data_IF_860858755364
#
_entry.id   IF_860858755364
#
_cell.length_a   1.000
_cell.length_b   1.000
_cell.length_c   1.000
_cell.angle_alpha   90.00
_cell.angle_beta   90.00
_cell.angle_gamma   90.00
#
_symmetry.space_group_name_H-M   'P 1'
#
loop_
_entity.id
_entity.type
_entity.pdbx_description
1 polymer ?
#
# COMPACT_ATOMS: atom_id res chain seq x y z
N UNK A 1 -1.64 12.47 5.95
CA UNK A 1 -1.47 11.13 6.58
C UNK A 1 -0.24 10.93 7.45
N UNK A 2 -0.58 10.66 8.38
CA UNK A 2 1.27 10.44 9.20
C UNK A 2 0.96 8.78 9.77
N UNK A 3 2.63 8.38 9.54
CA UNK A 3 3.08 6.86 9.82
C UNK A 3 4.30 7.44 11.36
N UNK A 4 4.43 6.03 12.34
CA UNK A 4 3.53 4.57 11.75
C UNK A 4 2.03 4.93 12.23
N UNK A 5 0.97 4.66 11.51
CA UNK A 5 -0.32 4.70 11.73
C UNK A 5 -1.20 4.19 13.06
N UNK A 6 -2.22 4.64 13.62
CA UNK A 6 -2.38 3.94 14.89
C UNK A 6 -3.07 2.63 14.19
N UNK A 7 -2.98 1.75 14.97
CA UNK A 7 -4.24 0.63 14.75
C UNK A 7 -5.87 0.37 14.51
N UNK A 8 -6.27 0.80 13.25
CA UNK A 8 -7.91 1.22 13.56
C UNK A 8 -8.68 -0.24 13.69
N UNK A 9 -8.12 -1.24 14.07
CA UNK A 9 -8.93 -2.59 14.35
C UNK A 9 -9.32 -3.39 13.39
N UNK A 10 -9.30 -3.07 12.77
CA UNK A 10 -8.93 -3.79 11.17
C UNK A 10 -9.06 -4.91 10.78
N UNK A 11 -8.01 -5.63 11.69
CA UNK A 11 -6.89 -6.55 11.49
C UNK A 11 -7.06 -7.37 10.17
N UNK A 12 -7.81 -7.59 9.17
CA UNK A 12 -7.28 -8.56 8.13
C UNK A 12 -7.59 -7.42 6.75
N UNK A 13 -6.46 -8.09 6.05
CA UNK A 13 -6.75 -8.32 4.53
C UNK A 13 -5.79 -9.84 4.33
N UNK A 14 -6.02 -10.62 3.34
CA UNK A 14 -5.52 -11.79 3.38
C UNK A 14 -4.75 -12.76 4.01
N UNK A 15 -5.64 -13.04 5.30
CA UNK A 15 -5.25 -13.95 6.31
C UNK A 15 -5.53 -15.65 6.13
N UNK A 16 -4.96 -16.42 5.20
CA UNK A 16 -5.51 -17.57 4.93
C UNK A 16 -4.57 -19.17 5.19
N UNK A 17 -5.59 -19.51 6.25
CA UNK A 17 -4.68 -20.75 7.22
C UNK A 17 -4.43 -22.28 6.26
N UNK A 18 -3.12 -22.78 5.81
CA UNK A 18 -2.84 -23.84 5.38
C UNK A 18 -1.72 -23.61 4.49
N UNK A 19 -1.67 -24.11 2.86
CA UNK A 19 -1.09 -24.02 1.91
C UNK A 19 -1.79 -23.13 1.11
N UNK A 20 -2.40 -21.58 1.70
CA UNK A 20 -2.80 -20.79 0.75
C UNK A 20 -2.68 -19.70 1.72
N UNK A 21 -2.09 -18.26 1.19
CA UNK A 21 -1.67 -17.43 2.04
C UNK A 21 -2.39 -17.10 3.92
N UNK A 22 -1.93 -17.19 4.69
CA UNK A 22 -2.11 -17.07 6.03
C UNK A 22 -2.14 -15.54 6.58
N UNK A 23 -0.93 -14.97 6.17
CA UNK A 23 -1.22 -13.50 6.80
C UNK A 23 -0.13 -12.54 5.77
N UNK A 24 -1.48 -12.04 4.95
CA UNK A 24 0.00 -10.89 4.39
C UNK A 24 -0.09 -9.68 4.99
N UNK A 25 0.91 -9.73 5.73
CA UNK A 25 1.68 -8.75 6.60
C UNK A 25 0.74 -8.49 8.18
N UNK A 26 1.24 -7.92 8.82
CA UNK A 26 1.31 -7.72 10.23
C UNK A 26 0.31 -6.21 9.51
N UNK A 27 -0.42 -5.60 9.30
CA UNK A 27 -1.04 -4.25 9.27
C UNK A 27 -0.52 -3.80 10.18
N UNK A 28 -0.07 -2.48 10.31
CA UNK A 28 0.28 -1.79 11.62
C UNK A 28 1.75 -2.26 12.07
N UNK A 29 2.31 -3.28 11.65
CA UNK A 29 3.38 -3.36 11.75
C UNK A 29 4.66 -2.47 11.28
N UNK A 30 5.87 -2.36 12.29
CA UNK A 30 6.94 -1.32 11.77
C UNK A 30 6.92 -1.89 9.94
N UNK A 31 7.46 -2.81 9.57
CA UNK A 31 7.68 -2.95 8.15
C UNK A 31 6.87 -2.45 7.12
N UNK A 32 5.40 -2.64 7.86
CA UNK A 32 4.20 -2.60 6.37
C UNK A 32 4.42 -1.25 6.73
N UNK A 33 4.24 -0.59 7.63
CA UNK A 33 3.83 0.98 8.13
C UNK A 33 5.25 1.89 7.18
N UNK A 34 6.28 1.20 7.63
CA UNK A 34 7.59 1.62 6.82
C UNK A 34 7.45 1.46 4.69
N UNK A 35 7.02 0.60 4.95
CA UNK A 35 6.43 0.74 3.26
C UNK A 35 5.40 1.44 2.76
N UNK A 36 3.92 1.36 3.37
CA UNK A 36 2.65 2.33 3.92
C UNK A 36 3.37 3.40 3.19
N UNK A 37 4.31 4.26 3.83
CA UNK A 37 4.83 5.51 3.80
C UNK A 37 6.16 5.79 2.91
N UNK A 38 6.78 4.70 1.95
CA UNK A 38 7.46 5.31 0.98
C UNK A 38 6.60 4.99 -0.31
N UNK A 39 5.26 4.28 -0.16
CA UNK A 39 4.51 4.54 -1.16
C UNK A 39 3.55 5.79 -1.14
N UNK A 40 3.09 6.11 -0.38
CA UNK A 40 2.41 7.45 0.19
C UNK A 40 3.57 8.55 -0.60
N UNK A 41 4.69 8.59 0.41
CA UNK A 41 6.11 9.57 -0.14
C UNK A 41 6.45 9.46 -2.02
N UNK A 42 6.15 8.48 -2.65
CA UNK A 42 5.99 8.50 -3.96
C UNK A 42 4.89 8.36 -4.94
N UNK A 43 4.10 8.34 -3.59
CA UNK A 43 2.77 8.97 -4.50
C UNK A 43 2.32 10.53 -4.71
N UNK A 44 2.81 11.23 -3.53
CA UNK A 44 3.55 12.75 -3.20
C UNK A 44 4.25 13.55 -4.35
N UNK A 45 5.24 12.27 -4.39
CA UNK A 45 6.49 13.22 -5.62
C UNK A 45 5.89 13.37 -6.91
N UNK A 46 4.55 12.29 -7.18
CA UNK A 46 3.72 12.41 -8.32
C UNK A 46 3.17 13.60 -8.44
N UNK A 47 2.83 13.96 -7.58
CA UNK A 47 1.77 15.12 -7.41
C UNK A 47 0.58 14.78 -7.17
N UNK A 48 0.36 13.87 -6.45
CA UNK A 48 -1.08 13.24 -6.33
C UNK A 48 -1.09 13.33 -4.70
N UNK A 49 -2.38 13.70 -3.98
CA UNK A 49 -2.78 13.32 -2.37
C UNK A 49 -3.19 12.03 -2.34
N UNK A 50 -2.29 11.30 -1.53
CA UNK A 50 -2.05 9.93 -1.39
C UNK A 50 -3.26 9.72 -0.47
N UNK A 51 -3.87 8.84 -0.67
CA UNK A 51 -4.79 7.67 0.30
C UNK A 51 -4.73 6.32 0.49
N UNK A 52 -5.56 5.87 1.75
CA UNK A 52 -5.34 4.22 1.91
C UNK A 52 -6.79 4.03 2.29
N UNK A 53 -7.09 3.17 1.35
CA UNK A 53 -8.62 2.83 1.58
C UNK A 53 -7.86 0.90 1.76
N UNK A 54 -9.62 0.55 1.73
CA UNK A 54 -9.54 -1.31 2.03
C UNK A 54 -9.00 -1.73 3.31
N UNK A 55 -8.71 -1.08 4.42
CA UNK A 55 -8.56 -1.85 5.75
C UNK A 55 -9.73 -2.43 5.97
N UNK A 56 -9.35 -4.02 6.28
CA UNK A 56 -10.59 -4.76 6.90
C UNK A 56 -11.62 -5.34 5.86
N UNK A 57 -11.07 -5.50 4.67
CA UNK A 57 -11.44 -5.54 3.50
C UNK A 57 -11.29 -6.93 3.21
N UNK A 58 -12.43 -7.43 2.15
CA UNK A 58 -11.49 -8.83 1.59
C UNK A 58 -10.59 -8.78 0.37
N UNK A 59 -10.46 -7.44 0.04
CA UNK A 59 -9.05 -7.02 -1.35
C UNK A 59 -8.34 -6.18 -0.74
N UNK A 60 -8.43 -6.39 0.74
CA UNK A 60 -7.40 -5.50 1.48
C UNK A 60 -7.10 -4.12 0.89
N UNK A 61 -5.96 -3.68 1.55
CA UNK A 61 -5.49 -2.09 1.64
C UNK A 61 -5.01 -1.60 0.89
N UNK A 62 -5.46 -1.03 -0.23
CA UNK A 62 -4.83 -0.14 -1.17
C UNK A 62 -4.34 1.35 -1.16
N UNK A 63 -2.94 1.77 -2.02
CA UNK A 63 -3.43 3.83 -1.96
C UNK A 63 -3.76 3.75 -3.36
N UNK A 64 -4.52 5.04 -3.09
CA UNK A 64 -5.10 5.48 -4.25
C UNK A 64 -4.04 6.95 -4.26
N UNK A 65 -4.27 7.89 -5.36
CA UNK A 65 -3.78 8.93 -5.82
C UNK A 65 -4.76 10.05 -6.18
N UNK A 66 -5.14 11.28 -5.38
CA UNK A 66 -5.70 12.09 -5.92
C UNK A 66 -5.64 13.22 -6.45
N UNK A 67 -6.03 13.55 -7.54
CA UNK A 67 -4.75 14.52 -8.32
C UNK A 67 -5.87 15.98 -8.14
N UNK A 68 -5.57 16.87 -8.16
CA UNK A 68 -6.08 18.49 -7.96
C UNK A 68 -7.65 18.65 -8.65
N UNK A 69 -8.34 18.12 -9.59
CA UNK A 69 -9.62 18.58 -10.08
C UNK A 69 -10.59 16.95 -9.08
N UNK A 70 -9.81 16.52 -7.90
CA UNK A 70 -10.33 15.26 -7.06
C UNK A 70 -10.78 14.09 -7.69
N UNK A 71 -10.26 14.00 -8.85
CA UNK A 71 -10.19 12.94 -9.42
C UNK A 71 -9.05 11.42 -8.88
N UNK A 72 -9.98 10.50 -8.59
CA UNK A 72 -9.30 9.26 -7.53
C UNK A 72 -8.49 8.04 -8.30
N UNK A 73 -7.31 7.88 -8.14
CA UNK A 73 -7.00 6.85 -8.87
C UNK A 73 -6.27 5.94 -8.20
N UNK A 74 -6.51 4.55 -8.47
CA UNK A 74 -6.13 3.42 -7.47
C UNK A 74 -4.65 3.16 -8.59
N UNK A 75 -3.72 2.88 -7.40
CA UNK A 75 -2.09 3.00 -7.99
C UNK A 75 -1.87 1.46 -7.33
N UNK A 76 -2.04 0.71 -6.61
CA UNK A 76 -1.35 -0.40 -6.22
C UNK A 76 -2.34 -1.00 -4.34
N UNK A 77 -2.42 -2.42 -4.45
CA UNK A 77 -2.74 -2.94 -3.49
C UNK A 77 -1.51 -3.48 -2.53
N UNK A 78 -1.50 -2.95 -1.16
CA UNK A 78 -0.55 -3.28 0.07
C UNK A 78 -0.42 -4.23 0.29
N UNK A 79 -2.42 -5.17 0.64
CA UNK A 79 -1.43 -6.71 0.81
C UNK A 79 -1.56 -7.59 -0.08
N UNK A 80 -1.97 -7.21 -1.33
CA UNK A 80 -1.98 -8.46 -2.23
C UNK A 80 -0.46 -8.82 -1.89
N UNK A 81 -0.10 -10.26 -2.35
CA UNK A 81 1.56 -9.91 -1.56
C UNK A 81 2.48 -10.28 -3.23
N UNK A 82 1.64 -10.45 -4.15
CA UNK A 82 3.09 -10.04 -5.33
C UNK A 82 3.45 -8.55 -5.49
N UNK A 83 2.00 -7.62 -5.10
CA UNK A 83 2.11 -6.29 -5.36
C UNK A 83 3.45 -6.14 -4.18
N UNK A 84 2.91 -6.61 -2.79
CA UNK A 84 4.30 -6.33 -1.74
C UNK A 84 5.53 -6.29 -1.80
N UNK A 85 5.51 -7.44 -2.58
CA UNK A 85 6.69 -7.91 -2.97
C UNK A 85 7.65 -7.14 -3.86
N UNK A 86 6.68 -6.73 -5.36
CA UNK A 86 7.06 -5.98 -5.96
C UNK A 86 7.73 -4.66 -5.90
N UNK A 87 6.80 -4.05 -4.76
CA UNK A 87 7.04 -2.65 -3.80
C UNK A 87 8.60 -2.81 -2.98
N UNK A 88 8.68 -4.08 -2.57
CA UNK A 88 9.38 -4.15 -1.77
C UNK A 88 10.76 -3.95 -2.76
N UNK A 89 10.70 -4.39 -3.92
CA UNK A 89 11.80 -4.83 -4.80
C UNK A 89 12.19 -3.77 -5.26
N UNK A 90 11.18 -2.77 -5.80
CA UNK A 90 11.46 -1.61 -6.28
C UNK A 90 11.54 -0.37 -5.20
N UNK A 91 11.40 -0.32 -3.95
CA UNK A 91 12.09 0.30 -2.82
C UNK A 91 13.63 -0.16 -3.07
N UNK A 92 13.83 -1.42 -2.84
CA UNK A 92 15.19 -1.31 -2.62
C UNK A 92 16.29 -1.77 -3.95
N UNK A 93 15.49 -1.54 -4.89
CA UNK A 93 16.17 -0.72 -6.19
C UNK A 93 16.23 0.70 -6.65
N UNK A 94 15.92 1.51 -5.67
CA UNK A 94 15.85 2.94 -5.78
C UNK A 94 14.57 3.18 -6.29
N UNK A 95 13.63 3.00 -7.08
CA UNK A 95 12.75 2.48 -8.38
C UNK A 95 11.30 2.59 -8.03
N UNK A 96 11.15 2.85 -6.65
CA UNK A 96 9.69 2.71 -6.65
C UNK A 96 8.56 3.92 -6.92
N UNK A 97 8.99 5.29 -7.45
CA UNK A 97 9.00 6.05 -8.00
C UNK A 97 8.53 5.39 -9.70
N UNK A 98 8.99 5.32 -10.43
CA UNK A 98 8.69 5.15 -11.85
C UNK A 98 7.84 3.58 -11.86
N UNK A 99 8.14 2.78 -11.05
CA UNK A 99 7.24 1.64 -10.81
C UNK A 99 5.66 2.22 -10.15
N UNK A 100 5.35 3.23 -9.74
CA UNK A 100 3.94 3.33 -9.46
C UNK A 100 3.43 4.35 -10.32
N UNK A 101 4.19 4.53 -10.93
CA UNK A 101 4.09 5.84 -12.35
C UNK A 101 3.70 4.67 -13.80
N UNK A 102 4.33 3.86 -13.80
CA UNK A 102 4.17 2.62 -14.69
C UNK A 102 2.08 2.42 -14.43
N UNK A 103 1.83 2.39 -13.53
CA UNK A 103 0.56 1.66 -12.57
C UNK A 103 -0.41 2.72 -12.87
N UNK A 104 -0.49 4.11 -13.33
CA UNK A 104 -1.17 5.09 -13.73
C UNK A 104 -1.78 5.12 -15.14
#
# INVERSE_FOLDING_TARGET
MKFPRLDDGEGWAWGLRGDAPVEIWERFSPAYEAQAEAVCDAVRAMGLTPMIGGGGSEDGEYVMGTDETGVAQFLIHLEEPQAAEAIAQAKAEGRLHAYLEASR
#
